data_IF_115936208750
#
_entry.id   IF_115936208750
#
_cell.length_a   1.000
_cell.length_b   1.000
_cell.length_c   1.000
_cell.angle_alpha   90.00
_cell.angle_beta   90.00
_cell.angle_gamma   90.00
#
_symmetry.space_group_name_H-M   'P 1'
#
loop_
_entity.id
_entity.type
_entity.pdbx_description
1 polymer ?
#
# COMPACT_ATOMS: atom_id res chain seq x y z
N UNK A 1 -44.13 -29.78 -16.74
CA UNK A 1 -42.60 -29.23 -17.37
C UNK A 1 -41.70 -29.05 -15.87
N UNK A 2 -40.72 -30.18 -15.82
CA UNK A 2 -39.60 -30.35 -14.70
C UNK A 2 -38.94 -29.34 -15.12
N UNK A 3 -38.84 -28.47 -14.14
CA UNK A 3 -37.60 -27.65 -14.76
C UNK A 3 -36.15 -28.33 -13.85
N UNK A 4 -35.25 -28.35 -14.85
CA UNK A 4 -34.01 -29.13 -14.46
C UNK A 4 -33.00 -28.43 -13.48
N UNK A 5 -32.84 -28.98 -12.22
CA UNK A 5 -32.48 -29.14 -11.47
C UNK A 5 -30.72 -28.12 -12.10
N UNK A 6 -30.19 -27.35 -11.69
CA UNK A 6 -29.05 -26.71 -11.73
C UNK A 6 -28.35 -27.13 -11.22
N UNK A 7 -26.92 -28.01 -11.90
CA UNK A 7 -26.06 -29.01 -10.69
C UNK A 7 -25.09 -27.79 -10.23
N UNK A 8 -25.24 -27.68 -9.33
CA UNK A 8 -24.56 -26.43 -8.48
C UNK A 8 -22.83 -27.39 -8.53
N UNK A 9 -21.71 -26.65 -8.88
CA UNK A 9 -20.65 -26.93 -8.77
C UNK A 9 -19.55 -26.53 -7.98
N UNK A 10 -18.91 -26.96 -7.07
CA UNK A 10 -17.80 -26.48 -6.03
C UNK A 10 -17.02 -25.91 -6.84
N UNK A 11 -17.29 -24.44 -6.08
CA UNK A 11 -16.07 -23.38 -6.33
C UNK A 11 -16.57 -22.45 -5.56
N UNK A 12 -15.28 -21.39 -5.37
CA UNK A 12 -15.30 -20.58 -4.30
C UNK A 12 -16.54 -19.80 -4.17
N UNK A 13 -17.03 -19.12 -5.48
CA UNK A 13 -18.21 -18.56 -5.93
C UNK A 13 -19.50 -18.65 -5.25
N UNK A 14 -19.88 -19.99 -5.73
CA UNK A 14 -20.83 -20.85 -5.05
C UNK A 14 -20.92 -21.05 -3.55
N UNK A 15 -20.18 -21.18 -3.02
CA UNK A 15 -19.63 -21.45 -0.99
C UNK A 15 -19.81 -19.80 -0.73
N UNK A 16 -19.56 -18.54 -1.36
CA UNK A 16 -19.45 -17.08 -1.29
C UNK A 16 -20.79 -16.81 -1.04
N UNK A 17 -21.42 -17.40 -2.12
CA UNK A 17 -23.38 -17.62 -2.49
C UNK A 17 -23.99 -18.02 -1.16
N UNK A 18 -23.68 -18.43 -0.54
CA UNK A 18 -24.13 -19.06 0.70
C UNK A 18 -23.41 -18.92 1.86
N UNK A 19 -22.56 -18.30 2.49
CA UNK A 19 -21.45 -18.16 3.53
C UNK A 19 -20.74 -16.67 3.08
N UNK A 20 -20.42 -16.31 4.23
CA UNK A 20 -19.04 -15.17 4.05
C UNK A 20 -17.85 -15.57 4.00
N UNK A 21 -17.33 -15.05 4.28
CA UNK A 21 -15.45 -15.12 4.29
C UNK A 21 -15.42 -15.15 5.94
N UNK A 22 -16.47 -14.08 6.55
CA UNK A 22 -16.27 -13.83 8.30
C UNK A 22 -16.59 -15.28 8.78
N UNK A 23 -17.55 -16.10 8.60
CA UNK A 23 -18.70 -17.08 8.89
C UNK A 23 -17.50 -18.67 8.42
N UNK A 24 -16.34 -18.18 7.55
CA UNK A 24 -14.99 -18.87 7.06
C UNK A 24 -14.27 -19.21 8.05
N UNK A 25 -13.51 -17.69 8.51
CA UNK A 25 -12.26 -17.56 9.57
C UNK A 25 -13.06 -18.03 10.55
N UNK A 26 -14.13 -17.84 11.39
CA UNK A 26 -14.83 -17.96 12.01
C UNK A 26 -15.01 -19.53 12.53
N UNK A 27 -15.72 -20.10 11.87
CA UNK A 27 -15.26 -21.33 11.97
C UNK A 27 -14.33 -22.38 12.60
N UNK A 28 -13.36 -21.94 10.99
CA UNK A 28 -11.74 -22.09 11.47
C UNK A 28 -10.70 -21.78 12.26
N UNK A 29 -10.98 -20.81 13.16
CA UNK A 29 -10.11 -19.94 13.50
C UNK A 29 -10.13 -20.22 15.44
N UNK A 30 -9.13 -21.19 15.81
CA UNK A 30 -8.97 -22.04 17.08
C UNK A 30 -8.91 -20.92 18.58
N UNK A 31 -8.59 -19.66 18.25
CA UNK A 31 -8.84 -18.59 19.29
C UNK A 31 -9.45 -17.71 18.67
N UNK A 32 -9.90 -16.93 20.13
CA UNK A 32 -10.44 -16.07 20.07
C UNK A 32 -9.92 -14.88 18.95
N UNK A 33 -10.79 -14.31 18.41
CA UNK A 33 -10.31 -12.84 17.72
C UNK A 33 -11.42 -11.72 17.09
N UNK A 34 -11.46 -10.73 16.74
CA UNK A 34 -11.75 -10.10 15.86
C UNK A 34 -11.35 -8.97 14.93
N UNK A 35 -12.06 -8.41 14.10
CA UNK A 35 -11.62 -8.35 12.98
C UNK A 35 -11.04 -6.86 12.90
N UNK A 36 -9.72 -6.93 12.59
CA UNK A 36 -9.02 -5.66 12.35
C UNK A 36 -8.04 -6.03 13.61
N UNK A 37 -8.19 -6.36 14.56
CA UNK A 37 -7.20 -6.71 15.57
C UNK A 37 -6.32 -7.57 15.59
N UNK A 38 -5.49 -7.35 16.48
CA UNK A 38 -4.35 -8.76 16.77
C UNK A 38 -4.63 -9.53 17.42
N UNK A 39 -4.15 -11.03 17.00
CA UNK A 39 -4.65 -12.53 17.69
C UNK A 39 -3.69 -12.94 17.89
N UNK A 40 -3.75 -14.12 19.01
CA UNK A 40 -2.68 -14.74 18.79
C UNK A 40 -2.45 -16.15 17.05
N UNK A 41 -1.20 -16.39 16.86
CA UNK A 41 -1.56 -16.77 15.75
C UNK A 41 -1.95 -18.57 15.64
N UNK A 42 -2.82 -18.77 14.79
CA UNK A 42 -2.99 -20.09 14.79
C UNK A 42 -2.11 -21.80 14.39
N UNK A 43 -1.13 -20.28 13.70
CA UNK A 43 0.45 -21.62 12.92
C UNK A 43 1.21 -21.39 13.71
N UNK A 44 1.74 -21.01 14.53
CA UNK A 44 2.86 -21.06 15.33
C UNK A 44 2.40 -20.79 17.07
N UNK A 45 3.39 -20.83 17.86
CA UNK A 45 2.94 -20.64 19.40
C UNK A 45 3.93 -19.15 19.95
N UNK A 46 3.46 -18.39 19.72
CA UNK A 46 3.65 -17.13 19.72
C UNK A 46 3.19 -16.70 21.32
N UNK A 47 4.35 -15.82 21.96
CA UNK A 47 4.72 -15.43 22.98
C UNK A 47 3.27 -14.15 23.46
N UNK A 48 3.58 -13.91 22.06
CA UNK A 48 3.05 -12.18 21.87
C UNK A 48 1.91 -12.77 20.39
N UNK A 49 0.72 -11.79 20.66
CA UNK A 49 -0.19 -11.57 18.87
C UNK A 49 0.41 -11.18 18.07
N UNK A 50 0.28 -12.25 17.18
CA UNK A 50 1.18 -11.73 15.81
C UNK A 50 0.21 -12.01 14.73
N UNK A 51 -0.96 -12.41 14.68
CA UNK A 51 -1.64 -12.85 13.47
C UNK A 51 -3.00 -12.04 13.85
N UNK A 52 -3.13 -10.79 12.44
CA UNK A 52 -4.48 -10.59 11.88
C UNK A 52 -5.55 -11.11 10.98
N UNK A 53 -6.56 -10.64 11.26
CA UNK A 53 -7.99 -10.54 10.01
C UNK A 53 -8.10 -9.66 10.20
N UNK A 54 -8.05 -8.96 8.88
CA UNK A 54 -8.44 -7.54 8.80
C UNK A 54 -9.28 -7.66 7.43
N UNK A 55 -10.21 -6.36 6.99
CA UNK A 55 -11.01 -6.10 5.89
C UNK A 55 -9.78 -5.46 5.25
N UNK A 56 -9.43 -5.49 4.00
CA UNK A 56 -8.04 -5.18 3.24
C UNK A 56 -8.45 -4.83 1.70
N UNK A 57 -9.25 -3.79 1.31
CA UNK A 57 -9.91 -3.41 -0.30
C UNK A 57 -10.72 -3.95 -0.68
N UNK A 58 -12.13 -4.33 0.48
CA UNK A 58 -13.42 -5.16 0.67
C UNK A 58 -13.32 -6.17 0.38
N UNK A 59 -12.07 -7.00 0.69
CA UNK A 59 -12.01 -8.63 1.30
C UNK A 59 -11.20 -8.81 2.63
N UNK A 60 -12.12 -9.81 3.17
CA UNK A 60 -11.38 -10.14 4.67
C UNK A 60 -10.38 -10.72 4.46
N UNK A 61 -9.11 -10.97 4.48
CA UNK A 61 -8.02 -11.40 4.44
C UNK A 61 -7.03 -11.49 5.83
N UNK A 62 -6.03 -12.53 5.90
CA UNK A 62 -5.39 -12.38 6.82
C UNK A 62 -3.73 -12.28 6.56
N UNK A 63 -2.96 -12.34 7.65
CA UNK A 63 -1.44 -12.09 8.04
C UNK A 63 -1.01 -12.03 9.12
N UNK A 64 0.11 -13.46 8.92
CA UNK A 64 1.05 -13.59 10.26
C UNK A 64 2.45 -12.72 10.04
N UNK A 65 2.72 -11.93 11.20
CA UNK A 65 3.76 -11.11 11.19
C UNK A 65 4.78 -11.82 11.18
N UNK A 66 4.95 -12.90 12.03
CA UNK A 66 5.73 -13.83 12.19
C UNK A 66 6.18 -14.84 10.72
N UNK A 67 5.53 -14.62 9.78
CA UNK A 67 5.49 -15.63 9.11
C UNK A 67 5.23 -15.26 7.53
N UNK A 68 5.27 -14.41 6.79
CA UNK A 68 5.21 -13.59 5.69
C UNK A 68 4.32 -14.86 4.48
N UNK A 69 4.60 -15.75 4.94
CA UNK A 69 4.70 -17.04 3.77
C UNK A 69 2.66 -17.42 3.96
N UNK A 70 2.56 -16.90 6.06
CA UNK A 70 0.98 -17.00 5.82
C UNK A 70 0.37 -16.12 6.00
N UNK A 71 -0.15 -15.96 4.66
CA UNK A 71 -1.34 -14.74 4.31
C UNK A 71 -2.42 -15.09 2.96
N UNK A 72 -3.34 -14.22 2.89
CA UNK A 72 -4.15 -14.67 1.97
C UNK A 72 -5.71 -14.29 2.00
N UNK A 73 -6.82 -15.37 1.72
CA UNK A 73 -8.22 -14.83 1.71
C UNK A 73 -8.62 -16.14 2.52
N UNK A 74 -10.19 -16.37 3.35
CA UNK A 74 -10.13 -17.21 3.99
C UNK A 74 -10.05 -18.49 3.05
N UNK A 75 -10.31 -18.99 1.78
CA UNK A 75 -9.52 -20.09 1.41
C UNK A 75 -8.44 -20.35 1.74
N UNK A 76 -7.45 -19.46 1.05
CA UNK A 76 -5.57 -20.04 1.55
C UNK A 76 -5.97 -19.89 3.15
N UNK A 77 -6.31 -19.26 3.70
CA UNK A 77 -6.41 -19.56 5.46
C UNK A 77 -6.48 -21.34 5.80
N UNK A 78 -7.83 -21.58 5.56
CA UNK A 78 -8.31 -22.79 5.13
C UNK A 78 -7.15 -24.17 4.80
N UNK A 79 -6.72 -23.54 3.23
CA UNK A 79 -5.91 -24.52 3.29
C UNK A 79 -4.41 -24.46 3.76
N UNK A 80 -3.98 -23.24 4.61
CA UNK A 80 -2.76 -23.05 5.32
C UNK A 80 -2.91 -24.14 6.37
N UNK A 81 -4.35 -23.87 7.00
CA UNK A 81 -4.67 -24.46 8.23
C UNK A 81 -4.46 -25.88 8.60
N UNK A 82 -5.25 -26.24 7.50
CA UNK A 82 -5.41 -28.29 7.45
C UNK A 82 -4.16 -28.65 6.39
N UNK A 83 -3.63 -27.92 5.92
CA UNK A 83 -2.06 -27.94 5.03
C UNK A 83 -2.47 -28.98 4.01
N UNK A 84 -3.51 -28.65 3.23
CA UNK A 84 -4.42 -29.14 2.30
C UNK A 84 -4.41 -28.64 0.90
N UNK A 85 -4.29 -29.43 -0.27
CA UNK A 85 -4.93 -28.36 -1.52
C UNK A 85 -5.96 -27.72 -1.61
N UNK A 86 -5.98 -27.10 -2.76
CA UNK A 86 -7.31 -26.37 -3.26
C UNK A 86 -8.75 -26.64 -3.31
N UNK A 87 -8.70 -27.85 -3.05
CA UNK A 87 -9.66 -28.24 -4.08
C UNK A 87 -10.52 -29.16 -2.05
N UNK A 88 -9.32 -29.97 -1.83
CA UNK A 88 -9.36 -30.22 -0.23
C UNK A 88 -10.23 -28.84 0.46
N UNK A 89 -9.63 -28.19 0.29
CA UNK A 89 -10.17 -26.98 1.30
C UNK A 89 -11.69 -26.54 0.88
N UNK A 90 -11.78 -26.41 0.07
CA UNK A 90 -13.38 -26.19 -0.74
C UNK A 90 -14.45 -27.24 0.03
N UNK A 91 -14.06 -28.63 -0.18
CA UNK A 91 -14.49 -29.88 0.05
C UNK A 91 -14.72 -29.64 1.98
N UNK A 92 -13.99 -28.99 2.16
CA UNK A 92 -13.78 -29.30 4.03
C UNK A 92 -14.78 -28.18 4.45
N UNK A 93 -14.92 -27.22 3.43
CA UNK A 93 -16.07 -25.91 3.71
C UNK A 93 -16.87 -26.37 3.42
N UNK A 94 -17.63 -27.04 2.24
CA UNK A 94 -18.64 -27.70 2.28
C UNK A 94 -19.28 -28.85 2.91
N UNK A 95 -18.30 -29.53 3.61
CA UNK A 95 -18.60 -30.18 4.54
C UNK A 95 -19.03 -29.84 5.93
N UNK A 96 -17.94 -29.23 6.44
CA UNK A 96 -18.03 -28.61 7.61
C UNK A 96 -19.57 -27.66 7.91
N UNK A 97 -19.90 -26.85 6.43
CA UNK A 97 -20.89 -25.53 6.79
C UNK A 97 -22.16 -26.67 6.43
N UNK A 98 -21.86 -27.82 6.43
CA UNK A 98 -23.33 -28.83 5.87
C UNK A 98 -24.09 -28.09 4.06
N UNK A 99 -22.88 -27.10 3.38
CA UNK A 99 -23.69 -26.78 2.30
C UNK A 99 -24.48 -27.59 1.33
N UNK A 100 -23.44 -28.62 0.96
CA UNK A 100 -24.66 -29.95 -0.20
C UNK A 100 -23.93 -29.54 -1.42
N UNK A 101 -22.88 -28.85 -1.67
CA UNK A 101 -22.74 -28.67 -3.10
C UNK A 101 -22.41 -29.82 -3.81
N UNK A 102 -21.08 -30.58 -3.45
CA UNK A 102 -20.57 -31.60 -3.56
C UNK A 102 -21.61 -32.64 -3.94
N UNK A 103 -22.66 -33.19 -3.14
CA UNK A 103 -23.49 -33.72 -3.06
C UNK A 103 -24.78 -33.44 -4.09
N UNK A 104 -24.70 -32.46 -4.69
CA UNK A 104 -25.53 -31.92 -5.55
C UNK A 104 -26.79 -31.69 -4.97
N UNK A 105 -27.12 -31.64 -3.75
CA UNK A 105 -28.71 -31.62 -3.32
C UNK A 105 -27.81 -30.37 -2.24
N UNK A 106 -28.78 -29.19 -2.82
CA UNK A 106 -29.04 -28.30 -1.53
C UNK A 106 -29.72 -28.94 -0.43
N UNK A 107 -29.48 -29.22 0.62
CA UNK A 107 -30.15 -29.38 1.58
C UNK A 107 -30.96 -27.76 1.94
N UNK A 108 -32.46 -27.95 1.38
CA UNK A 108 -32.98 -26.99 2.03
C UNK A 108 -32.94 -26.39 4.00
N UNK A 109 -32.10 -27.27 4.65
CA UNK A 109 -31.96 -26.79 5.53
C UNK A 109 -31.49 -25.06 5.44
N UNK A 110 -32.29 -24.39 5.93
CA UNK A 110 -32.20 -23.13 6.35
C UNK A 110 -31.06 -23.35 7.52
N UNK A 111 -29.87 -22.86 7.69
CA UNK A 111 -28.76 -22.78 8.27
C UNK A 111 -29.19 -21.54 9.09
N UNK A 112 -30.10 -21.62 9.77
CA UNK A 112 -30.13 -20.22 11.11
C UNK A 112 -28.95 -19.81 10.78
N UNK A 113 -28.48 -18.94 9.94
CA UNK A 113 -27.55 -17.91 10.00
C UNK A 113 -28.78 -17.13 10.76
N UNK A 114 -27.75 -17.30 12.57
CA UNK A 114 -28.39 -16.19 12.90
C UNK A 114 -28.08 -15.06 12.49
N UNK A 115 -28.65 -14.19 11.85
CA UNK A 115 -27.88 -13.25 11.86
C UNK A 115 -27.04 -12.27 12.39
N UNK A 116 -26.20 -12.87 12.51
CA UNK A 116 -24.74 -11.97 13.06
C UNK A 116 -24.79 -10.65 12.46
N UNK A 117 -25.01 -9.86 13.02
CA UNK A 117 -25.59 -8.40 12.44
C UNK A 117 -23.63 -8.62 11.99
N UNK A 118 -23.75 -7.98 10.59
CA UNK A 118 -22.71 -8.06 9.64
C UNK A 118 -22.10 -7.31 10.86
N UNK A 119 -20.63 -7.38 10.99
CA UNK A 119 -19.82 -6.60 11.82
C UNK A 119 -20.13 -5.16 11.03
N UNK A 120 -20.73 -4.07 11.59
CA UNK A 120 -20.50 -2.72 11.39
C UNK A 120 -19.11 -2.72 10.85
N UNK A 121 -19.31 -2.52 8.95
CA UNK A 121 -17.89 -1.95 8.93
C UNK A 121 -17.83 -1.10 9.23
N UNK A 122 -16.72 -1.13 10.62
CA UNK A 122 -16.46 0.23 10.92
C UNK A 122 -15.85 0.85 9.86
N UNK A 123 -16.48 1.45 8.84
CA UNK A 123 -15.65 2.26 8.20
C UNK A 123 -14.36 2.90 8.45
N UNK A 124 -12.99 2.38 8.19
CA UNK A 124 -12.17 2.90 8.67
C UNK A 124 -12.37 3.91 8.82
N UNK A 125 -12.91 4.78 10.53
CA UNK A 125 -13.04 6.49 10.15
C UNK A 125 -11.06 6.84 10.09
N UNK A 126 -11.08 6.80 9.46
CA UNK A 126 -9.69 7.85 8.95
C UNK A 126 -9.41 8.49 10.00
N UNK A 127 -8.56 8.86 10.88
CA UNK A 127 -7.76 9.78 12.10
C UNK A 127 -8.18 11.03 11.10
N UNK A 128 -8.98 11.48 11.89
CA UNK A 128 -9.04 13.35 11.01
C UNK A 128 -7.47 13.59 12.00
N UNK A 129 -6.56 14.47 10.77
CA UNK A 129 -5.47 14.66 10.91
C UNK A 129 -5.66 16.34 10.57
N UNK A 130 -5.19 17.13 11.39
CA UNK A 130 -5.10 18.16 11.24
C UNK A 130 -3.94 18.87 11.77
N UNK A 131 -3.73 19.64 11.16
CA UNK A 131 -1.98 21.13 11.17
C UNK A 131 -2.17 22.02 11.40
N UNK A 132 -1.55 22.74 12.02
CA UNK A 132 -1.41 23.65 12.07
C UNK A 132 -0.17 24.32 11.60
N UNK A 133 0.00 25.03 10.37
CA UNK A 133 1.60 25.17 9.31
C UNK A 133 2.20 26.58 10.48
N UNK A 134 2.85 26.77 10.02
CA UNK A 134 3.96 27.83 10.12
C UNK A 134 4.89 28.33 8.97
N UNK A 135 5.48 29.33 9.32
CA UNK A 135 6.48 29.66 7.87
C UNK A 135 7.95 28.79 8.42
N UNK A 136 8.61 28.74 7.17
CA UNK A 136 9.34 27.49 7.46
C UNK A 136 11.02 28.22 8.45
N UNK A 137 11.35 27.54 9.06
CA UNK A 137 13.08 27.94 9.61
C UNK A 137 13.92 27.53 9.10
N UNK A 138 15.28 28.61 9.36
CA UNK A 138 16.18 28.28 8.58
C UNK A 138 17.02 27.05 8.70
N UNK A 139 16.86 26.27 9.18
CA UNK A 139 17.17 24.79 8.87
C UNK A 139 16.08 23.95 8.49
N UNK A 140 14.86 24.47 8.31
CA UNK A 140 14.01 23.65 7.61
C UNK A 140 14.50 23.91 6.12
N UNK A 141 14.46 25.11 5.50
CA UNK A 141 14.79 25.70 4.21
C UNK A 141 16.04 25.18 3.73
N UNK A 142 17.33 24.74 5.31
CA UNK A 142 18.51 24.22 4.82
C UNK A 142 18.09 22.95 4.73
N UNK A 143 17.42 21.84 5.16
CA UNK A 143 17.57 20.66 5.05
C UNK A 143 16.73 20.54 3.66
N UNK A 144 15.53 21.52 2.80
CA UNK A 144 15.54 21.43 1.83
C UNK A 144 16.47 21.69 0.36
N UNK A 145 17.54 22.84 0.81
CA UNK A 145 18.54 23.24 0.23
C UNK A 145 19.23 21.99 -0.49
N UNK A 146 19.71 20.96 0.81
CA UNK A 146 20.04 19.78 0.18
C UNK A 146 19.53 19.50 -1.12
N UNK A 147 18.38 19.61 -0.91
CA UNK A 147 17.69 18.51 -2.02
C UNK A 147 17.29 19.34 -3.20
N UNK A 148 18.12 20.61 -3.43
CA UNK A 148 17.84 21.48 -4.57
C UNK A 148 16.03 22.06 -4.86
N UNK A 149 15.72 22.39 -3.30
CA UNK A 149 14.68 22.65 -3.44
C UNK A 149 14.48 24.51 -2.39
N UNK A 150 13.74 25.29 -3.09
CA UNK A 150 13.85 26.25 -2.47
C UNK A 150 12.32 26.85 -1.93
N UNK A 151 12.12 27.98 -1.44
CA UNK A 151 10.09 28.20 -0.57
C UNK A 151 9.28 28.24 -1.64
N UNK A 152 9.68 28.28 -2.81
CA UNK A 152 8.52 27.92 -4.02
C UNK A 152 8.24 26.91 -5.12
N UNK A 153 9.48 26.03 -4.74
CA UNK A 153 9.16 25.13 -4.97
C UNK A 153 8.56 23.90 -3.68
N UNK A 154 8.79 24.24 -2.66
CA UNK A 154 7.93 23.58 -1.52
C UNK A 154 6.56 24.08 -1.82
N UNK A 155 6.41 25.34 -2.19
CA UNK A 155 4.82 25.98 -1.95
C UNK A 155 4.20 25.12 -3.46
N UNK A 156 5.03 24.94 -4.48
CA UNK A 156 4.33 24.62 -5.34
C UNK A 156 4.09 23.35 -5.26
N UNK A 157 4.88 22.50 -4.22
CA UNK A 157 4.19 20.85 -4.32
C UNK A 157 3.31 20.68 -2.65
N UNK A 158 3.15 21.60 -2.44
CA UNK A 158 1.94 21.68 -0.98
C UNK A 158 2.64 21.22 -0.36
N UNK A 159 4.00 21.66 0.15
CA UNK A 159 4.92 21.07 1.20
C UNK A 159 5.04 22.47 2.15
N UNK A 160 4.54 22.10 3.66
CA UNK A 160 4.18 23.02 4.79
C UNK A 160 5.22 22.49 6.25
N UNK A 161 5.55 23.44 6.63
CA UNK A 161 6.32 23.23 8.19
C UNK A 161 5.24 23.09 8.94
N UNK A 162 4.99 22.38 9.81
CA UNK A 162 3.85 22.27 11.05
C UNK A 162 4.35 22.39 11.81
N UNK A 163 4.08 23.29 12.72
CA UNK A 163 3.85 23.67 13.58
C UNK A 163 2.94 22.84 14.80
N UNK A 164 1.99 22.54 14.44
CA UNK A 164 1.08 21.53 15.36
C UNK A 164 -0.19 20.54 14.51
N UNK A 165 0.05 19.32 15.61
CA UNK A 165 -0.48 18.29 14.95
C UNK A 165 -1.89 17.27 15.87
N UNK A 166 -2.68 17.36 15.48
CA UNK A 166 -3.89 17.06 15.98
C UNK A 166 -4.19 15.32 15.42
N UNK A 167 -4.59 14.52 16.10
CA UNK A 167 -5.32 13.04 15.78
C UNK A 167 -6.69 13.60 15.99
N UNK A 168 -7.81 13.20 15.69
CA UNK A 168 -9.32 13.36 16.25
C UNK A 168 -9.29 14.48 17.46
N UNK A 169 -8.99 15.72 16.92
CA UNK A 169 -8.89 16.60 17.73
C UNK A 169 -7.96 16.76 18.85
N UNK A 170 -7.32 15.74 19.26
CA UNK A 170 -6.15 15.18 20.08
C UNK A 170 -5.23 15.66 19.48
N UNK A 171 -4.11 17.13 20.33
CA UNK A 171 -3.18 17.26 20.54
C UNK A 171 -1.64 16.67 20.60
N UNK A 172 -1.27 15.96 18.90
CA UNK A 172 0.34 15.37 19.50
C UNK A 172 1.10 16.03 19.97
N UNK A 173 1.84 15.50 20.98
CA UNK A 173 3.10 15.87 21.73
C UNK A 173 4.21 15.99 20.47
N UNK A 174 5.03 17.12 20.31
CA UNK A 174 6.25 17.11 19.19
C UNK A 174 7.14 17.71 20.08
N UNK A 175 8.55 17.94 19.70
CA UNK A 175 9.43 18.01 20.69
C UNK A 175 9.55 19.55 19.62
N UNK A 176 10.14 20.84 20.19
CA UNK A 176 10.07 21.89 19.46
C UNK A 176 11.27 22.30 17.96
N UNK A 177 12.25 21.31 18.83
CA UNK A 177 13.25 20.86 17.65
C UNK A 177 13.68 20.46 16.80
N UNK A 178 12.45 19.27 16.34
CA UNK A 178 12.19 18.43 15.52
C UNK A 178 12.03 18.90 14.30
N UNK A 179 12.60 18.94 12.81
CA UNK A 179 12.05 19.55 11.62
C UNK A 179 10.62 18.01 11.66
N UNK A 180 9.75 18.45 10.69
CA UNK A 180 8.71 18.36 10.51
C UNK A 180 8.08 18.81 9.39
N UNK A 181 7.70 18.40 8.19
CA UNK A 181 6.88 18.50 7.34
C UNK A 181 5.48 17.80 7.08
N UNK A 182 4.50 18.76 6.56
CA UNK A 182 3.00 18.28 6.21
C UNK A 182 2.78 18.14 4.53
N UNK A 183 2.69 16.91 4.27
CA UNK A 183 2.62 16.93 2.75
C UNK A 183 0.92 17.35 2.56
N UNK A 184 0.38 18.00 1.89
CA UNK A 184 -1.29 17.96 1.94
C UNK A 184 -1.43 17.85 0.52
N UNK A 185 -2.58 16.78 0.37
CA UNK A 185 -3.49 16.30 -0.55
C UNK A 185 -4.61 16.69 -0.33
N UNK A 186 -5.42 17.57 -0.93
CA UNK A 186 -6.76 17.63 -0.87
C UNK A 186 -6.90 18.67 0.72
N UNK A 187 -7.75 17.48 1.51
CA UNK A 187 -7.66 17.53 2.83
C UNK A 187 -7.06 17.31 3.81
N UNK A 188 -5.72 16.21 3.36
CA UNK A 188 -5.15 15.19 3.87
C UNK A 188 -3.85 15.83 4.30
N UNK A 189 -3.51 14.84 5.35
CA UNK A 189 -2.12 15.16 5.28
C UNK A 189 -0.81 13.97 5.52
N UNK A 190 0.14 14.28 5.40
CA UNK A 190 0.50 13.15 5.19
C UNK A 190 2.15 13.59 5.74
N UNK A 191 2.93 13.24 7.08
CA UNK A 191 3.32 13.96 7.99
C UNK A 191 4.70 13.39 7.71
N UNK A 192 5.98 13.79 7.58
CA UNK A 192 7.37 13.55 7.32
C UNK A 192 8.03 14.22 8.72
N UNK A 193 8.96 13.39 8.91
CA UNK A 193 9.93 13.82 10.29
C UNK A 193 11.30 13.25 9.92
N UNK A 194 12.32 13.77 9.03
CA UNK A 194 13.20 12.97 8.74
C UNK A 194 14.55 12.74 9.35
N UNK A 195 14.60 13.46 10.60
CA UNK A 195 15.65 13.10 11.24
C UNK A 195 15.10 11.67 12.74
N UNK A 196 13.76 11.47 12.53
CA UNK A 196 13.16 10.29 13.20
C UNK A 196 14.04 8.95 12.86
N UNK A 197 13.55 7.87 13.65
CA UNK A 197 14.30 6.41 13.41
C UNK A 197 12.98 6.11 12.47
N UNK A 198 13.51 4.80 11.59
CA UNK A 198 12.44 4.72 10.47
C UNK A 198 11.16 4.17 10.90
N UNK A 199 10.74 3.43 12.03
CA UNK A 199 9.24 3.47 12.86
C UNK A 199 8.51 4.90 12.68
N UNK A 200 9.21 5.79 13.21
CA UNK A 200 8.63 7.13 13.85
C UNK A 200 8.88 8.35 12.63
N UNK A 201 9.58 8.21 11.60
CA UNK A 201 9.91 9.15 10.83
C UNK A 201 8.44 9.40 9.93
N UNK A 202 7.72 8.60 9.30
CA UNK A 202 6.56 8.61 8.85
C UNK A 202 5.27 8.62 10.03
N UNK A 203 4.55 9.53 9.89
CA UNK A 203 3.31 9.24 11.16
C UNK A 203 2.17 8.79 10.51
N UNK A 204 1.42 8.24 11.00
CA UNK A 204 0.04 7.99 10.86
C UNK A 204 -0.68 8.78 9.47
N UNK A 205 -1.05 8.48 8.31
CA UNK A 205 -1.60 9.04 7.21
C UNK A 205 -2.83 8.64 7.03
N UNK A 206 -3.75 9.84 6.66
CA UNK A 206 -5.09 9.49 5.82
C UNK A 206 -4.98 9.62 4.21
N UNK A 207 -3.95 9.72 3.88
CA UNK A 207 -4.09 10.03 2.49
C UNK A 207 -3.80 8.74 1.49
N UNK A 208 -5.16 8.45 1.05
CA UNK A 208 -5.40 6.69 -0.01
C UNK A 208 -4.26 6.38 -0.70
N UNK A 209 -4.12 5.07 -0.39
CA UNK A 209 -2.81 4.51 -1.38
C UNK A 209 -2.40 4.89 -2.61
N UNK A 210 -3.74 5.26 -3.30
CA UNK A 210 -3.99 5.03 -4.61
C UNK A 210 -3.48 6.64 -5.10
N UNK A 211 -3.49 7.52 -4.11
CA UNK A 211 -2.82 8.99 -4.56
C UNK A 211 -1.71 9.07 -5.54
N UNK A 212 -1.63 9.51 -7.05
CA UNK A 212 -0.61 9.66 -8.01
C UNK A 212 -0.27 11.09 -7.91
N UNK A 213 1.00 11.55 -7.15
CA UNK A 213 1.64 12.90 -6.75
C UNK A 213 1.71 13.17 -8.04
N UNK A 214 1.58 14.62 -8.70
CA UNK A 214 2.48 15.07 -9.87
C UNK A 214 1.83 14.49 -11.05
N UNK A 215 0.72 14.15 -11.04
CA UNK A 215 -0.16 13.45 -11.85
C UNK A 215 -0.66 14.53 -12.65
N UNK A 216 -0.71 15.73 -12.48
CA UNK A 216 -0.44 16.85 -13.61
C UNK A 216 0.62 17.34 -14.29
N UNK A 217 1.77 16.79 -14.26
CA UNK A 217 3.11 16.59 -15.27
C UNK A 217 3.19 15.63 -16.34
N UNK A 218 2.04 14.74 -15.72
CA UNK A 218 1.95 13.65 -17.01
C UNK A 218 0.79 13.51 -17.97
N UNK A 219 1.51 14.64 -19.06
CA UNK A 219 0.66 14.95 -20.26
C UNK A 219 0.84 15.14 -21.15
N UNK A 220 0.41 13.77 -22.10
CA UNK A 220 0.93 13.15 -23.87
C UNK A 220 2.42 13.56 -23.92
N UNK A 221 3.19 12.51 -23.15
CA UNK A 221 4.91 12.77 -23.39
C UNK A 221 5.05 11.37 -23.23
N UNK A 222 6.40 11.32 -23.91
CA UNK A 222 6.81 10.13 -24.76
C UNK A 222 7.37 9.34 -23.20
N UNK A 223 8.05 9.27 -21.91
CA UNK A 223 8.48 8.77 -20.83
C UNK A 223 7.95 9.23 -19.68
N UNK A 224 6.66 8.85 -19.00
CA UNK A 224 6.69 8.98 -17.66
C UNK A 224 7.70 8.11 -16.58
N UNK A 225 7.64 9.15 -15.25
CA UNK A 225 9.04 8.65 -14.63
C UNK A 225 8.37 8.61 -13.14
N UNK A 226 8.06 7.41 -13.01
CA UNK A 226 7.08 6.96 -11.48
C UNK A 226 8.10 6.54 -10.37
N UNK A 227 8.41 7.63 -9.46
CA UNK A 227 9.06 7.22 -8.13
C UNK A 227 8.51 6.99 -6.96
N UNK A 228 8.32 6.63 -6.01
CA UNK A 228 7.98 6.45 -4.82
C UNK A 228 7.90 7.29 -3.72
N UNK A 229 8.13 8.52 -3.60
CA UNK A 229 8.02 9.55 -2.75
C UNK A 229 7.76 11.26 -3.60
N UNK A 230 7.32 12.04 -2.44
CA UNK A 230 6.86 13.08 -3.24
C UNK A 230 8.76 14.06 -3.02
N UNK A 231 9.94 13.48 -2.22
CA UNK A 231 10.87 13.99 -2.48
C UNK A 231 11.88 13.76 -3.82
N UNK A 232 11.88 12.75 -3.91
CA UNK A 232 12.18 12.21 -5.24
C UNK A 232 11.40 12.88 -6.96
N UNK A 233 10.25 12.64 -6.75
CA UNK A 233 9.75 13.52 -7.68
C UNK A 233 10.26 14.70 -7.44
N UNK A 234 10.02 15.29 -6.70
CA UNK A 234 10.16 17.24 -6.54
C UNK A 234 12.02 17.25 -6.98
N UNK A 235 13.10 16.52 -6.52
CA UNK A 235 14.32 16.01 -7.09
C UNK A 235 14.75 16.31 -8.59
N UNK A 236 13.72 14.79 -9.07
CA UNK A 236 13.71 14.56 -10.45
C UNK A 236 13.02 15.75 -11.01
N UNK A 237 12.54 16.59 -11.04
CA UNK A 237 11.56 17.32 -11.25
C UNK A 237 12.30 18.55 -12.09
N UNK A 238 13.41 18.82 -11.03
CA UNK A 238 14.37 19.65 -11.40
C UNK A 238 15.10 19.26 -12.47
N UNK A 239 15.07 18.17 -13.08
CA UNK A 239 15.99 17.86 -14.65
C UNK A 239 15.29 16.98 -15.39
N UNK A 240 13.99 16.59 -15.37
CA UNK A 240 12.96 15.52 -15.83
C UNK A 240 11.17 16.10 -16.24
N UNK A 241 10.52 16.94 -16.41
CA UNK A 241 9.24 17.16 -16.50
C UNK A 241 8.07 16.29 -16.21
N UNK A 242 8.31 15.01 -17.09
CA UNK A 242 7.64 14.39 -16.38
C UNK A 242 7.50 13.12 -15.31
N UNK A 243 7.43 13.75 -14.14
CA UNK A 243 7.60 12.84 -13.15
C UNK A 243 6.33 12.86 -12.30
N UNK A 244 6.12 11.60 -11.51
CA UNK A 244 4.84 11.42 -10.55
C UNK A 244 5.39 10.64 -9.50
N UNK A 245 4.72 10.26 -8.21
CA UNK A 245 5.11 9.21 -7.55
C UNK A 245 3.77 8.87 -7.10
N UNK A 246 4.13 7.73 -6.42
CA UNK A 246 3.14 6.72 -5.78
C UNK A 246 3.07 6.85 -4.33
N UNK A 247 2.33 6.42 -3.37
CA UNK A 247 2.78 7.14 -2.02
C UNK A 247 3.75 6.11 -1.48
N UNK A 248 3.71 4.81 -1.64
CA UNK A 248 5.11 3.70 -1.47
C UNK A 248 5.09 2.65 -2.73
N UNK A 249 6.34 2.08 -2.35
CA UNK A 249 7.14 1.14 -3.04
C UNK A 249 5.71 -0.25 -3.58
N UNK A 250 4.50 -0.15 -2.74
CA UNK A 250 3.51 -1.59 -2.44
C UNK A 250 2.84 -1.56 -4.16
N UNK A 251 2.43 -2.55 -4.84
CA UNK A 251 1.96 -2.86 -6.23
C UNK A 251 0.32 -2.21 -5.94
N UNK A 252 -0.18 -2.24 -4.81
CA UNK A 252 -1.45 -1.53 -4.27
C UNK A 252 -1.86 0.33 -4.65
N UNK A 253 -0.35 0.77 -4.80
CA UNK A 253 -0.53 2.26 -5.35
C UNK A 253 -0.95 1.78 -7.14
N UNK A 254 -0.72 0.94 -7.22
CA UNK A 254 -1.24 1.09 -9.05
C UNK A 254 -2.34 0.41 -9.37
N UNK A 255 -3.48 1.29 -8.33
CA UNK A 255 -5.04 0.64 -9.34
C UNK A 255 -5.18 1.41 -10.59
N UNK A 256 -6.19 0.25 -11.26
CA UNK A 256 -6.51 0.12 -12.72
C UNK A 256 -7.06 1.30 -13.09
N UNK A 257 -7.14 2.15 -12.10
CA UNK A 257 -7.47 4.08 -12.90
C UNK A 257 -6.18 4.68 -12.97
N UNK A 258 -4.99 4.22 -12.04
CA UNK A 258 -3.70 5.34 -11.84
C UNK A 258 -2.87 4.44 -12.97
N UNK A 259 -2.81 2.82 -13.32
CA UNK A 259 -2.95 2.57 -14.53
C UNK A 259 -3.23 2.80 -15.68
N UNK A 260 -4.45 2.95 -15.91
CA UNK A 260 -5.04 3.05 -17.19
C UNK A 260 -4.65 4.87 -17.36
N UNK A 261 -4.42 6.04 -16.52
CA UNK A 261 -4.21 7.32 -16.26
C UNK A 261 -2.56 7.40 -17.16
N UNK A 262 -1.92 6.48 -16.61
CA UNK A 262 -0.41 6.26 -17.26
C UNK A 262 -0.10 6.16 -18.78
N UNK A 263 -1.33 4.94 -18.77
CA UNK A 263 -0.83 4.39 -20.28
C UNK A 263 -1.40 5.31 -21.14
N UNK A 264 -2.53 5.95 -20.83
CA UNK A 264 -3.22 7.17 -21.50
C UNK A 264 -2.29 8.56 -21.68
N UNK A 265 -1.65 8.84 -20.90
CA UNK A 265 -0.91 9.91 -21.33
C UNK A 265 0.29 9.94 -21.70
N UNK A 266 1.10 8.29 -21.60
CA UNK A 266 2.64 8.41 -21.87
C UNK A 266 2.61 7.34 -22.31
N UNK A 267 3.94 7.14 -23.38
CA UNK A 267 4.42 5.77 -24.51
C UNK A 267 4.87 4.77 -23.72
N UNK A 268 5.74 5.43 -22.54
CA UNK A 268 6.93 4.62 -21.38
C UNK A 268 6.28 5.17 -20.16
N UNK A 269 6.23 4.29 -19.50
CA UNK A 269 5.96 4.41 -18.04
C UNK A 269 7.23 3.55 -17.40
N UNK A 270 7.99 4.42 -16.80
CA UNK A 270 9.31 4.02 -16.28
C UNK A 270 9.40 4.03 -14.11
N UNK A 271 9.44 2.80 -13.55
CA UNK A 271 9.58 2.42 -12.17
C UNK A 271 11.06 3.54 -11.53
N UNK A 272 11.05 4.32 -10.90
CA UNK A 272 11.95 4.43 -10.07
C UNK A 272 12.28 4.53 -8.50
N UNK A 273 12.15 3.20 -8.14
CA UNK A 273 12.10 2.91 -6.82
C UNK A 273 13.50 2.70 -6.05
N UNK A 274 13.37 2.82 -4.88
CA UNK A 274 14.75 2.50 -4.01
C UNK A 274 15.66 1.20 -4.83
N UNK A 275 16.91 1.48 -4.82
CA UNK A 275 17.89 0.37 -5.46
C UNK A 275 18.43 -0.69 -4.34
N UNK A 276 17.56 -0.67 -3.30
CA UNK A 276 17.75 -2.01 -2.25
C UNK A 276 17.00 -3.33 -2.53
N UNK A 277 17.00 -4.26 -2.31
CA UNK A 277 16.43 -5.55 -2.59
C UNK A 277 15.29 -5.61 -2.05
N UNK A 278 14.80 -5.02 -1.39
CA UNK A 278 12.96 -4.90 -1.61
C UNK A 278 12.68 -4.20 -2.31
N UNK A 279 12.90 -2.68 -2.74
CA UNK A 279 12.33 -1.75 -3.85
C UNK A 279 12.80 -2.49 -5.35
N UNK A 280 14.12 -3.06 -5.69
CA UNK A 280 13.97 -4.08 -6.65
C UNK A 280 13.14 -4.90 -7.07
N UNK A 281 12.46 -5.69 -6.07
CA UNK A 281 11.72 -6.95 -6.24
C UNK A 281 10.60 -6.31 -6.37
N UNK A 282 9.91 -5.46 -5.67
CA UNK A 282 8.40 -4.91 -6.02
C UNK A 282 8.67 -4.03 -7.16
N UNK A 283 9.52 -3.15 -7.89
CA UNK A 283 10.02 -2.68 -8.61
C UNK A 283 9.71 -3.95 -10.36
N UNK A 284 10.23 -5.12 -10.17
CA UNK A 284 10.17 -6.07 -10.78
C UNK A 284 8.50 -6.70 -10.86
N UNK A 285 8.36 -6.92 -9.37
CA UNK A 285 6.75 -7.63 -9.46
C UNK A 285 6.22 -6.61 -10.73
N UNK A 286 5.89 -5.37 -10.71
CA UNK A 286 5.29 -3.93 -10.64
C UNK A 286 5.13 -3.93 -12.21
N UNK A 287 6.58 -3.89 -12.52
CA UNK A 287 6.99 -4.37 -14.30
C UNK A 287 6.01 -5.36 -14.59
N UNK A 288 6.78 -6.02 -14.42
CA UNK A 288 5.97 -7.80 -14.81
C UNK A 288 4.15 -7.52 -15.25
N UNK A 289 3.57 -7.18 -14.14
CA UNK A 289 2.43 -6.96 -14.35
C UNK A 289 1.46 -5.99 -14.81
N UNK A 290 2.24 -4.69 -15.40
CA UNK A 290 1.73 -3.91 -15.64
C UNK A 290 2.52 -3.32 -17.42
N UNK A 291 3.32 -4.54 -17.19
CA UNK A 291 4.03 -4.60 -19.09
C UNK A 291 4.81 -2.59 -18.36
N UNK A 292 5.28 -1.87 -17.49
CA UNK A 292 6.23 -0.98 -17.54
C UNK A 292 7.60 -1.47 -17.09
N UNK A 293 8.42 -0.12 -17.71
CA UNK A 293 10.12 0.24 -17.15
C UNK A 293 10.43 0.19 -15.93
N UNK A 294 11.91 -0.26 -15.73
CA UNK A 294 12.70 0.22 -14.41
C UNK A 294 13.63 0.92 -14.84
N UNK A 295 14.36 1.58 -13.54
CA UNK A 295 15.36 2.48 -13.46
C UNK A 295 15.93 2.48 -12.31
N UNK A 296 17.26 2.13 -11.80
CA UNK A 296 17.59 2.28 -10.38
C UNK A 296 19.10 3.40 -10.47
N UNK A 297 18.87 4.26 -9.67
CA UNK A 297 20.33 4.66 -9.70
C UNK A 297 21.76 3.85 -9.50
N UNK A 298 22.47 4.10 -10.60
CA UNK A 298 24.02 3.21 -10.52
C UNK A 298 24.56 2.24 -9.92
N UNK A 299 24.90 1.50 -10.05
CA UNK A 299 25.86 0.35 -9.37
C UNK A 299 26.84 0.91 -8.55
N UNK A 300 27.73 1.63 -9.12
CA UNK A 300 28.46 2.92 -8.98
C UNK A 300 28.18 3.70 -7.80
N UNK A 301 26.97 4.38 -7.33
CA UNK A 301 26.89 5.01 -6.19
C UNK A 301 26.16 4.39 -4.94
N UNK A 302 26.22 3.18 -4.87
CA UNK A 302 25.29 1.87 -3.77
C UNK A 302 26.08 2.19 -2.71
N UNK A 303 27.63 1.71 -2.95
CA UNK A 303 28.71 1.69 -2.44
C UNK A 303 28.37 2.74 -1.11
N UNK A 304 28.16 3.75 -1.79
CA UNK A 304 28.38 4.74 -0.86
C UNK A 304 26.46 5.35 -0.38
N UNK A 305 25.84 4.48 -0.12
CA UNK A 305 24.72 4.40 0.74
C UNK A 305 23.67 4.81 -0.18
N UNK A 306 23.74 5.60 -1.27
CA UNK A 306 22.23 6.47 -1.96
C UNK A 306 21.52 5.31 -2.93
N UNK A 307 20.57 4.84 -2.79
CA UNK A 307 19.57 4.27 -2.83
C UNK A 307 18.66 4.65 -4.01
N UNK A 308 18.13 6.25 -3.62
CA UNK A 308 16.99 6.96 -4.01
C UNK A 308 17.94 7.88 -5.40
N UNK A 309 16.89 8.40 -6.43
CA UNK A 309 17.28 10.20 -6.75
C UNK A 309 17.41 10.77 -6.07
N UNK A 310 16.52 11.23 -4.93
CA UNK A 310 16.66 12.34 -4.27
C UNK A 310 17.99 12.78 -3.19
N UNK A 311 18.42 11.01 -2.61
CA UNK A 311 19.81 11.12 -2.42
C UNK A 311 20.91 11.06 -3.43
N UNK A 312 21.16 10.49 -4.67
CA UNK A 312 21.91 11.19 -5.79
C UNK A 312 22.05 12.29 -6.08
N UNK A 313 20.99 13.17 -5.90
CA UNK A 313 20.83 14.82 -6.39
C UNK A 313 21.57 15.80 -4.97
N UNK A 314 21.14 14.94 -3.56
CA UNK A 314 21.43 15.33 -2.09
C UNK A 314 23.45 15.65 -2.58
N UNK A 315 23.97 14.20 -2.87
CA UNK A 315 25.17 14.04 -2.53
C UNK A 315 26.28 14.32 -3.94
N UNK A 316 25.40 14.15 -4.82
CA UNK A 316 26.57 14.47 -6.45
C UNK A 316 25.87 15.48 -7.29
N UNK A 317 24.88 16.05 -6.57
CA UNK A 317 23.89 17.43 -7.55
C UNK A 317 23.25 16.65 -9.07
N UNK A 318 22.56 17.90 -9.49
CA UNK A 318 21.55 17.43 -10.05
C UNK A 318 22.20 17.11 -11.90
N UNK A 319 23.32 17.56 -11.86
CA UNK A 319 24.12 17.28 -13.42
C UNK A 319 24.44 15.66 -13.65
N UNK A 320 24.69 14.94 -11.94
CA UNK A 320 24.24 13.95 -11.97
C UNK A 320 23.19 13.14 -12.84
N UNK A 321 22.49 13.55 -12.14
CA UNK A 321 21.39 12.68 -12.51
C UNK A 321 20.70 13.30 -13.97
N UNK A 322 21.16 13.98 -14.11
CA UNK A 322 21.27 14.46 -15.84
C UNK A 322 22.13 13.22 -16.80
N UNK A 323 23.31 12.88 -16.38
CA UNK A 323 23.94 12.32 -16.52
C UNK A 323 23.33 10.69 -16.79
N UNK A 324 22.99 10.37 -15.68
CA UNK A 324 21.88 9.46 -15.47
C UNK A 324 21.03 9.19 -16.44
N UNK A 325 19.84 10.31 -16.61
CA UNK A 325 18.65 10.39 -17.36
C UNK A 325 19.14 10.09 -19.19
N UNK A 326 20.34 10.80 -18.96
CA UNK A 326 20.96 10.97 -20.99
C UNK A 326 21.37 9.43 -21.00
N UNK A 327 22.25 8.68 -20.21
CA UNK A 327 22.84 7.31 -20.56
C UNK A 327 21.07 6.40 -20.63
N UNK A 328 21.07 7.01 -20.24
CA UNK A 328 19.18 5.30 -20.58
C UNK A 328 17.90 6.32 -21.42
N UNK A 329 18.76 6.83 -22.00
CA UNK A 329 18.01 8.07 -23.31
C UNK A 329 16.56 8.29 -23.06
N UNK A 330 16.52 9.54 -21.93
CA UNK A 330 15.52 9.80 -21.55
C UNK A 330 15.26 11.30 -21.64
N UNK A 331 16.54 11.88 -21.59
CA UNK A 331 16.55 13.42 -22.27
C UNK A 331 17.99 13.48 -23.44
#
# INVERSE_FOLDING_TARGET
MIQGKKKLTLTKETILSLITPYDIYRMYMPTKWELNKVCQSPFTKDNSPSFLIGNKYEEITHIAFNDSTKKGNCFKFVQQLLQCGYIEALKAIDRDFNLGISQGILSGHQTIVTRYEQPIIVEKKYSTIQCITRKFTKEELQYWSNYHQDIEDLKANNVYSIKSIFFNKEKFPLKETELRFGYLYDDRWKIYRPFNDSKTKWMPNNVPINVLEGKENIVNCDTAIITKSKKDLMVLKKVYPWVCAVQNESNHCFSAVNVEFLKNNSQKQILTFDSDKAGVTNSLQITKQHDFGYMNVPRSYLSDGINDFAALGKEYGLKTIEKVLKKKKLI
#
